data_IF_320264987369
#
_entry.id   IF_320264987369
#
_cell.length_a   1.000
_cell.length_b   1.000
_cell.length_c   1.000
_cell.angle_alpha   90.00
_cell.angle_beta   90.00
_cell.angle_gamma   90.00
#
_symmetry.space_group_name_H-M   'P 1'
#
loop_
_entity.id
_entity.type
_entity.pdbx_description
1 polymer ?
#
# COMPACT_ATOMS: atom_id res chain seq x y z
N UNK A 1 -2.99 3.72 -23.36
CA UNK A 1 -3.17 3.93 -21.94
C UNK A 1 -3.34 2.86 -21.29
N UNK A 2 -2.66 2.48 -20.42
CA UNK A 2 -3.06 1.70 -18.97
C UNK A 2 -3.35 2.33 -17.99
N UNK A 3 -4.21 1.61 -16.97
CA UNK A 3 -4.41 1.92 -15.84
C UNK A 3 -3.68 1.02 -14.69
N UNK A 4 -3.54 1.39 -13.65
CA UNK A 4 -2.65 1.24 -12.57
C UNK A 4 -3.18 1.55 -10.95
N UNK A 5 -3.20 0.52 -10.27
CA UNK A 5 -3.94 0.68 -8.95
C UNK A 5 -2.49 0.14 -7.86
N UNK A 6 -2.01 1.52 -7.10
CA UNK A 6 -1.23 0.80 -6.08
C UNK A 6 -1.97 0.97 -4.74
N UNK A 7 -1.86 -0.02 -3.66
CA UNK A 7 -2.56 -0.39 -2.48
C UNK A 7 -1.52 -0.47 -1.51
N UNK A 8 -1.52 0.21 -0.53
CA UNK A 8 -0.79 0.64 0.73
C UNK A 8 -1.67 -0.05 2.39
N UNK A 9 -1.10 -1.27 2.40
CA UNK A 9 -1.77 -1.78 3.71
C UNK A 9 -0.87 -1.72 4.73
N UNK A 10 -1.01 0.10 5.77
CA UNK A 10 -0.29 0.29 6.43
C UNK A 10 -0.95 -0.14 7.66
N UNK A 11 0.03 0.47 8.87
CA UNK A 11 -0.14 0.44 10.21
C UNK A 11 -1.38 0.77 10.83
N UNK A 12 -2.34 2.03 10.29
CA UNK A 12 -3.49 3.09 10.72
C UNK A 12 -4.15 3.31 9.60
N UNK A 13 -3.81 3.10 8.18
CA UNK A 13 -4.71 3.75 7.00
C UNK A 13 -4.13 2.62 5.69
N UNK A 14 -5.49 2.31 5.43
CA UNK A 14 -5.48 1.86 3.96
C UNK A 14 -5.45 2.51 2.99
N UNK A 15 -4.71 2.61 1.92
CA UNK A 15 -4.83 3.67 0.77
C UNK A 15 -4.58 2.98 -0.61
N UNK A 16 -5.49 3.33 -1.92
CA UNK A 16 -5.46 2.81 -2.54
C UNK A 16 -5.01 4.20 -3.79
N UNK A 17 -4.04 4.49 -4.72
CA UNK A 17 -4.20 5.07 -5.53
C UNK A 17 -4.17 4.69 -7.27
N UNK A 18 -4.96 5.46 -7.66
CA UNK A 18 -5.59 5.65 -9.26
C UNK A 18 -4.65 5.85 -10.27
N UNK A 19 -4.30 5.26 -11.17
CA UNK A 19 -3.22 5.67 -12.42
C UNK A 19 -3.73 5.91 -13.45
N UNK A 20 -3.57 6.58 -14.47
CA UNK A 20 -3.42 6.89 -15.94
C UNK A 20 -1.81 6.73 -16.53
N UNK A 21 -1.84 5.54 -17.22
CA UNK A 21 0.17 5.68 -17.61
C UNK A 21 -0.79 5.75 -19.19
N UNK A 22 0.34 6.55 -19.41
CA UNK A 22 0.21 6.94 -20.91
C UNK A 22 2.13 7.52 -22.09
N UNK A 23 2.55 7.14 -22.74
CA UNK A 23 3.93 7.81 -23.45
C UNK A 23 3.51 9.23 -23.70
N UNK A 24 2.34 9.65 -24.15
CA UNK A 24 1.87 11.05 -24.76
C UNK A 24 1.54 11.92 -23.43
N UNK A 25 1.39 11.53 -21.48
CA UNK A 25 1.08 12.61 -20.61
C UNK A 25 1.62 12.17 -19.31
N UNK A 26 2.63 10.58 -19.87
CA UNK A 26 3.48 10.34 -18.34
C UNK A 26 2.29 9.74 -17.54
N UNK A 27 2.60 9.49 -16.38
CA UNK A 27 1.96 9.02 -15.21
C UNK A 27 1.09 10.26 -14.65
N UNK A 28 -0.64 10.08 -14.32
CA UNK A 28 -1.02 10.86 -13.83
C UNK A 28 -2.35 10.24 -13.06
N UNK A 29 -2.56 11.02 -11.71
CA UNK A 29 -3.11 10.09 -10.96
C UNK A 29 -4.30 10.61 -10.98
N UNK A 30 -5.54 9.75 -10.97
CA UNK A 30 -6.55 9.99 -11.26
C UNK A 30 -7.32 10.02 -10.06
N UNK A 31 -7.33 9.11 -9.07
CA UNK A 31 -8.30 8.97 -8.13
C UNK A 31 -7.04 8.14 -6.88
N UNK A 32 -7.68 8.80 -5.56
CA UNK A 32 -7.06 8.60 -4.34
C UNK A 32 -7.87 8.40 -2.84
N UNK A 33 -7.85 6.95 -2.97
CA UNK A 33 -9.02 6.73 -1.72
C UNK A 33 -7.99 6.27 -0.19
N UNK A 34 -8.69 6.42 0.72
CA UNK A 34 -7.68 6.46 2.12
C UNK A 34 -9.22 6.18 3.12
N UNK A 35 -8.53 4.81 3.76
CA UNK A 35 -9.69 4.60 4.86
C UNK A 35 -8.57 4.17 6.06
N UNK A 36 -9.51 4.75 7.71
CA UNK A 36 -8.25 4.56 8.67
C UNK A 36 -9.02 3.07 9.38
N UNK A 37 -7.85 2.11 8.86
CA UNK A 37 -8.10 0.97 10.05
C UNK A 37 -6.97 0.73 10.72
N UNK A 38 -7.03 0.56 11.59
CA UNK A 38 -6.27 0.09 13.17
C UNK A 38 -5.65 -0.93 12.92
N UNK A 39 -4.57 -1.69 12.19
CA UNK A 39 -3.50 -3.09 12.21
C UNK A 39 -2.77 -2.67 13.11
N UNK A 40 -2.27 -2.03 14.09
CA UNK A 40 -0.66 -1.40 14.05
C UNK A 40 -0.92 -1.98 16.11
N UNK A 41 -1.92 -1.36 16.25
CA UNK A 41 -2.09 -1.19 17.80
C UNK A 41 -1.67 -2.87 18.51
N UNK A 42 -3.15 -3.51 17.70
CA UNK A 42 -3.35 -5.00 18.23
C UNK A 42 -2.19 -5.64 17.66
N UNK A 43 -1.56 -5.68 16.95
CA UNK A 43 -0.01 -6.30 16.22
C UNK A 43 0.62 -5.75 17.14
N UNK A 44 1.15 -5.02 17.21
CA UNK A 44 2.16 -4.38 18.02
C UNK A 44 2.32 -5.05 19.93
N UNK A 45 1.06 -5.07 20.28
CA UNK A 45 1.06 -5.10 21.75
C UNK A 45 0.50 -7.09 21.76
N UNK A 46 -0.46 -7.95 20.89
CA UNK A 46 -0.12 -9.25 20.93
C UNK A 46 0.30 -10.03 20.37
N UNK A 47 1.06 -9.43 19.66
CA UNK A 47 2.13 -10.05 18.41
C UNK A 47 0.91 -10.52 17.25
N UNK A 48 -0.04 -10.11 17.06
CA UNK A 48 -0.98 -11.21 16.34
C UNK A 48 -2.09 -10.59 15.70
N UNK A 49 -2.60 -10.17 14.65
CA UNK A 49 -3.64 -9.94 13.86
C UNK A 49 -5.27 -10.65 14.78
N UNK A 50 -6.02 -10.14 15.20
CA UNK A 50 -7.15 -10.78 15.40
C UNK A 50 -8.18 -11.43 13.96
N UNK A 51 -9.13 -12.18 14.10
CA UNK A 51 -9.69 -13.07 13.31
C UNK A 51 -11.08 -11.30 12.86
N UNK A 52 -11.21 -10.96 13.65
CA UNK A 52 -11.78 -8.92 13.79
C UNK A 52 -11.03 -8.62 12.53
N UNK A 53 -9.81 -7.83 12.61
CA UNK A 53 -9.08 -7.31 12.10
C UNK A 53 -8.99 -7.51 11.10
N UNK A 54 -8.73 -9.09 10.60
CA UNK A 54 -8.34 -9.30 9.21
C UNK A 54 -10.04 -9.26 8.62
N UNK A 55 -10.96 -9.67 9.28
CA UNK A 55 -12.16 -9.38 8.56
C UNK A 55 -12.52 -7.93 8.31
N UNK A 56 -12.06 -6.92 9.49
CA UNK A 56 -12.40 -5.68 8.56
C UNK A 56 -11.25 -5.32 7.56
N UNK A 57 -10.20 -5.52 6.86
CA UNK A 57 -9.17 -5.64 6.44
C UNK A 57 -9.92 -6.59 5.00
N UNK A 58 -10.13 -7.36 5.39
CA UNK A 58 -10.53 -8.11 3.90
C UNK A 58 -11.73 -7.65 3.15
N UNK A 59 -13.02 -6.90 4.55
CA UNK A 59 -13.76 -6.10 3.93
C UNK A 59 -13.81 -4.58 3.18
N UNK A 60 -12.88 -4.46 3.49
CA UNK A 60 -11.51 -2.96 3.04
C UNK A 60 -11.39 -3.24 1.48
N UNK A 61 -10.75 -4.03 1.61
CA UNK A 61 -10.11 -4.72 -0.05
C UNK A 61 -11.01 -5.30 -0.74
N UNK A 62 -11.86 -5.57 -0.34
CA UNK A 62 -13.25 -6.10 -1.31
C UNK A 62 -13.75 -5.12 -1.77
N UNK A 63 -13.86 -3.70 -1.02
CA UNK A 63 -14.41 -2.62 -1.44
C UNK A 63 -13.72 -1.78 -2.68
N UNK A 64 -11.71 -2.31 -2.56
CA UNK A 64 -10.98 -1.76 -3.45
C UNK A 64 -11.24 -2.34 -4.36
N UNK A 65 -11.43 -3.70 -4.55
CA UNK A 65 -11.31 -4.49 -5.93
C UNK A 65 -12.60 -4.34 -6.45
N UNK A 66 -13.93 -3.80 -6.06
CA UNK A 66 -14.21 -2.86 -6.28
C UNK A 66 -14.42 -1.72 -7.43
N UNK A 67 -13.57 -0.60 -6.80
CA UNK A 67 -13.52 0.28 -7.08
C UNK A 67 -12.04 0.03 -7.88
N UNK A 68 -11.11 -0.40 -8.39
CA UNK A 68 -10.30 -1.36 -9.55
C UNK A 68 -11.46 -1.72 -10.51
N UNK A 69 -12.15 -2.62 -10.39
CA UNK A 69 -12.88 -2.76 -11.54
C UNK A 69 -14.16 -2.14 -12.08
N UNK A 70 -14.48 -0.54 -11.07
CA UNK A 70 -15.46 -0.25 -12.02
C UNK A 70 -14.10 1.04 -12.74
N UNK A 71 -13.14 1.35 -12.15
CA UNK A 71 -11.52 2.04 -13.41
C UNK A 71 -11.14 0.98 -14.33
N UNK A 72 -11.73 -0.12 -14.72
CA UNK A 72 -11.44 -1.10 -15.42
C UNK A 72 -9.87 -1.15 -15.22
N UNK A 73 -9.14 -1.16 -14.27
CA UNK A 73 -7.38 -1.21 -14.26
C UNK A 73 -7.25 -2.32 -14.53
N UNK A 74 -5.86 -2.22 -15.22
CA UNK A 74 -5.16 -2.94 -16.23
C UNK A 74 -4.39 -4.16 -15.04
N UNK A 75 -3.86 -4.05 -14.02
CA UNK A 75 -2.55 -4.07 -13.54
C UNK A 75 -2.43 -3.24 -12.08
N UNK A 76 -2.23 -4.11 -11.02
CA UNK A 76 -2.19 -3.41 -9.44
C UNK A 76 -0.54 -4.00 -9.04
N UNK A 77 -0.59 -3.43 -7.93
CA UNK A 77 1.06 -3.90 -7.14
C UNK A 77 -0.03 -3.38 -5.51
N UNK A 78 -0.15 -3.85 -4.82
CA UNK A 78 -0.42 -4.56 -2.91
C UNK A 78 0.74 -4.77 -2.00
N UNK A 79 0.92 -3.66 -1.40
CA UNK A 79 1.96 -4.29 -0.27
C UNK A 79 1.85 -3.75 1.32
N UNK A 80 2.11 -4.60 1.86
CA UNK A 80 1.91 -4.51 3.12
C UNK A 80 3.03 -4.08 3.89
N UNK A 81 3.13 -3.01 4.96
CA UNK A 81 4.23 -2.51 5.91
C UNK A 81 4.48 -3.12 7.17
N UNK A 82 4.51 -2.38 7.83
CA UNK A 82 4.87 -2.53 9.57
C UNK A 82 3.63 -3.89 9.86
N UNK A 83 2.75 -3.84 10.37
CA UNK A 83 1.79 -4.39 10.97
C UNK A 83 1.85 -5.59 10.37
N UNK A 84 1.86 -5.36 8.97
CA UNK A 84 1.48 -7.40 8.28
C UNK A 84 2.84 -7.75 8.55
N UNK A 85 4.27 -7.08 8.47
CA UNK A 85 5.48 -7.79 8.86
C UNK A 85 5.35 -8.05 10.16
N UNK A 86 5.17 -7.51 11.13
CA UNK A 86 5.77 -7.53 12.47
C UNK A 86 4.60 -9.33 12.98
N UNK A 87 3.32 -9.19 12.58
CA UNK A 87 2.27 -10.32 12.98
C UNK A 87 2.86 -11.60 12.59
N UNK A 88 2.70 -12.71 13.91
CA UNK A 88 3.45 -13.41 14.15
C UNK A 88 2.33 -14.70 12.47
N UNK A 89 1.59 -14.36 12.55
CA UNK A 89 0.04 -14.82 11.45
C UNK A 89 0.32 -14.52 10.26
N UNK A 90 1.49 -13.34 9.32
CA UNK A 90 1.30 -12.99 8.30
C UNK A 90 1.17 -14.15 7.23
N UNK A 91 1.57 -15.10 6.68
CA UNK A 91 1.00 -16.14 5.96
C UNK A 91 -0.18 -16.08 5.90
N UNK A 92 -1.14 -16.54 7.21
CA UNK A 92 -2.44 -17.17 7.30
C UNK A 92 -3.16 -15.24 6.43
N UNK A 93 -2.72 -14.52 7.12
CA UNK A 93 -3.38 -12.92 6.98
C UNK A 93 -3.50 -12.88 5.57
N UNK A 94 -2.12 -12.66 4.84
CA UNK A 94 -2.15 -12.82 3.59
C UNK A 94 -2.93 -14.07 2.28
N UNK A 95 -3.12 -15.08 2.91
CA UNK A 95 -4.01 -15.86 2.33
C UNK A 95 -4.88 -15.82 2.79
N UNK A 96 -5.71 -15.23 3.28
CA UNK A 96 -7.35 -15.03 3.73
C UNK A 96 -7.39 -13.78 3.11
N UNK A 97 -7.35 -12.79 2.55
CA UNK A 97 -7.07 -11.37 1.62
C UNK A 97 -7.32 -12.06 0.61
N UNK A 98 -6.14 -12.78 -0.31
CA UNK A 98 -5.93 -13.72 -1.47
C UNK A 98 -7.20 -14.28 -1.89
N UNK A 99 -7.81 -15.08 -1.31
CA UNK A 99 -8.82 -15.87 -1.12
C UNK A 99 -10.38 -15.41 -0.91
N UNK A 100 -10.52 -14.39 0.32
CA UNK A 100 -11.44 -13.57 0.17
C UNK A 100 -11.95 -12.44 -1.20
N UNK A 101 -10.66 -11.61 -1.28
CA UNK A 101 -10.55 -10.35 -2.09
C UNK A 101 -10.12 -10.72 -3.22
N UNK A 102 -9.57 -11.65 -3.56
CA UNK A 102 -8.80 -11.50 -4.38
C UNK A 102 -7.42 -10.86 -4.86
N UNK A 103 -7.16 -10.26 -3.79
CA UNK A 103 -5.61 -9.18 -3.95
C UNK A 103 -4.61 -9.81 -3.13
N UNK A 104 -3.72 -10.08 -3.84
CA UNK A 104 -2.28 -10.40 -3.30
C UNK A 104 -1.55 -9.52 -3.14
N UNK A 105 -1.16 -9.37 -1.53
CA UNK A 105 -0.45 -9.05 -1.13
C UNK A 105 1.32 -8.96 -0.42
N UNK A 106 2.16 -8.18 -1.39
CA UNK A 106 3.51 -8.22 -1.31
C UNK A 106 3.82 -7.88 0.13
N UNK A 107 4.80 -8.24 1.18
CA UNK A 107 5.01 -7.90 2.67
C UNK A 107 6.69 -7.18 2.04
N UNK A 108 6.50 -6.10 2.43
CA UNK A 108 7.44 -5.12 2.38
C UNK A 108 9.08 -5.66 3.52
N UNK A 109 10.13 -6.24 3.27
CA UNK A 109 11.05 -5.99 4.22
C UNK A 109 11.54 -4.49 4.36
N UNK A 110 12.18 -4.16 5.88
CA UNK A 110 12.57 -2.64 5.95
C UNK A 110 13.62 -2.22 4.88
N UNK A 111 14.12 -3.27 4.80
CA UNK A 111 14.96 -2.50 3.37
C UNK A 111 14.01 -2.28 1.91
N UNK A 112 13.63 -2.97 1.84
CA UNK A 112 12.58 -2.69 0.31
C UNK A 112 11.82 -1.94 0.50
N UNK A 113 11.35 -1.24 1.60
CA UNK A 113 9.92 -0.22 2.04
C UNK A 113 11.05 1.01 2.38
N UNK A 114 12.49 0.96 2.55
CA UNK A 114 13.81 2.09 2.25
C UNK A 114 13.35 2.95 0.83
N UNK A 115 13.95 1.19 0.38
CA UNK A 115 14.40 1.54 -1.23
C UNK A 115 13.29 2.08 -1.89
N UNK A 116 11.79 1.95 -1.78
CA UNK A 116 10.82 2.80 -2.59
C UNK A 116 10.44 3.98 -1.72
N UNK A 117 10.66 4.05 -0.61
CA UNK A 117 10.36 5.72 -0.23
C UNK A 117 11.38 6.50 -0.52
N UNK A 118 12.84 6.39 -1.13
CA UNK A 118 14.03 7.01 -1.51
C UNK A 118 13.52 6.82 -2.95
N UNK A 119 12.94 5.99 -3.62
CA UNK A 119 13.38 6.41 -5.07
C UNK A 119 11.15 7.31 -5.63
N UNK A 120 10.61 6.74 -4.48
CA UNK A 120 9.67 7.99 -4.76
C UNK A 120 9.64 9.66 -4.45
N UNK A 121 10.65 9.83 -3.36
CA UNK A 121 11.50 11.01 -3.45
C UNK A 121 12.06 11.33 -4.84
N UNK A 122 12.99 10.63 -4.92
CA UNK A 122 14.26 10.81 -6.47
C UNK A 122 13.12 11.14 -8.00
N UNK A 123 11.64 10.70 -7.92
CA UNK A 123 10.94 10.67 -8.78
C UNK A 123 10.86 11.82 -9.08
N UNK A 124 10.51 12.97 -7.92
CA UNK A 124 9.87 14.15 -8.26
C UNK A 124 10.93 15.34 -8.68
N UNK A 125 12.17 14.89 -9.51
CA UNK A 125 13.27 15.53 -10.44
C UNK A 125 13.72 16.16 -9.51
N UNK A 126 13.73 17.53 -10.55
CA UNK A 126 14.08 18.72 -9.98
C UNK A 126 13.87 19.35 -8.49
N UNK A 127 12.71 18.66 -8.23
CA UNK A 127 13.20 18.93 -6.05
C UNK A 127 14.00 18.35 -5.14
N UNK A 128 13.96 16.95 -6.34
CA UNK A 128 14.76 15.72 -5.40
C UNK A 128 16.48 16.31 -5.48
N UNK A 129 16.82 17.40 -6.04
CA UNK A 129 18.44 18.23 -6.00
C UNK A 129 18.00 18.94 -4.89
N UNK A 130 17.50 19.48 -4.47
CA UNK A 130 17.30 20.53 -3.42
C UNK A 130 17.06 19.61 -2.24
N UNK A 131 16.48 18.94 -2.06
CA UNK A 131 16.68 17.93 -1.03
C UNK A 131 17.88 17.62 -0.71
N UNK A 132 18.63 16.62 -1.35
CA UNK A 132 19.95 15.77 -1.38
C UNK A 132 21.10 17.28 -1.02
N UNK A 133 20.65 18.66 -1.45
CA UNK A 133 21.65 19.29 -1.15
C UNK A 133 21.84 19.77 0.54
N UNK A 134 20.66 19.71 1.11
CA UNK A 134 20.18 19.77 2.29
C UNK A 134 20.31 18.74 2.97
N UNK A 135 20.76 18.23 4.48
CA UNK A 135 20.57 17.81 5.63
C UNK A 135 18.91 17.13 5.93
N UNK A 136 18.57 16.20 4.93
CA UNK A 136 17.37 15.75 5.05
C UNK A 136 17.10 14.41 5.01
N UNK A 137 16.05 14.14 6.45
CA UNK A 137 15.80 12.90 6.66
C UNK A 137 13.96 12.84 5.79
N UNK A 138 14.03 10.93 5.79
CA UNK A 138 12.42 10.41 5.17
C UNK A 138 12.15 9.64 6.31
N UNK A 139 10.87 10.40 6.82
CA UNK A 139 9.60 9.86 7.77
C UNK A 139 8.62 9.06 7.30
N UNK A 140 8.95 7.77 7.28
CA UNK A 140 7.18 7.06 6.87
C UNK A 140 7.01 6.52 8.08
N UNK A 141 5.57 6.87 8.54
CA UNK A 141 4.49 6.56 9.59
C UNK A 141 4.20 5.49 9.21
#
# INVERSE_FOLDING_TARGET
>A
MKTFAAIDVGSFELAMKIFEISHATGIREVDSIRCSLDLGSETYVSGKMSCEKINELCDKLCDFSKIMSSYKVDDYRAYGTSALRETKNTAIVVDQIEQRTGIRIGVLSNSEQRFLDYKSVASKGGEFEKIIEKKTAIVDV
#
